data_IF_407177944530
#
_entry.id   IF_407177944530
#
_cell.length_a   1.000
_cell.length_b   1.000
_cell.length_c   1.000
_cell.angle_alpha   90.00
_cell.angle_beta   90.00
_cell.angle_gamma   90.00
#
_symmetry.space_group_name_H-M   'P 1'
#
loop_
_entity.id
_entity.type
_entity.pdbx_description
1 polymer ?
#
# COMPACT_ATOMS: atom_id res chain seq x y z
N UNK A 1 18.75 -8.40 -0.05
CA UNK A 1 17.54 -7.88 -0.05
C UNK A 1 17.19 -8.88 -0.97
N UNK A 2 15.61 -9.01 -0.56
CA UNK A 2 14.45 -10.01 -1.16
C UNK A 2 14.66 -9.51 -2.60
N UNK A 3 13.93 -8.14 -2.71
CA UNK A 3 13.31 -8.11 -3.93
C UNK A 3 14.43 -7.84 -4.92
N UNK A 4 15.97 -7.68 -5.22
CA UNK A 4 17.11 -8.10 -5.86
C UNK A 4 17.01 -9.25 -6.11
N UNK A 5 16.62 -10.12 -5.15
CA UNK A 5 16.84 -11.85 -4.96
C UNK A 5 15.77 -12.33 -5.98
N UNK A 6 14.59 -11.66 -5.84
CA UNK A 6 13.22 -12.47 -6.81
C UNK A 6 13.92 -12.35 -8.48
N UNK A 7 15.11 -11.25 -8.64
CA UNK A 7 15.16 -11.37 -9.92
C UNK A 7 13.70 -10.67 -10.78
N UNK A 8 13.18 -9.51 -10.24
CA UNK A 8 12.01 -9.13 -10.99
C UNK A 8 12.23 -7.77 -11.16
N UNK A 9 11.71 -6.94 -12.12
CA UNK A 9 11.76 -5.77 -12.26
C UNK A 9 11.22 -4.39 -10.47
N UNK A 10 11.37 -3.75 -10.42
CA UNK A 10 10.87 -2.83 -9.04
C UNK A 10 11.22 -1.69 -9.14
N UNK A 11 10.18 -0.91 -8.64
CA UNK A 11 10.35 0.64 -7.88
C UNK A 11 10.23 0.44 -6.36
N UNK A 12 11.58 1.29 -5.83
CA UNK A 12 11.58 1.07 -4.54
C UNK A 12 11.35 2.65 -3.89
N UNK A 13 10.47 3.03 -3.58
CA UNK A 13 10.19 4.53 -3.19
C UNK A 13 10.88 4.40 -1.16
N UNK A 14 11.49 5.39 -1.31
CA UNK A 14 12.41 5.83 -0.34
C UNK A 14 12.48 6.58 1.09
N UNK A 15 11.41 6.67 1.81
CA UNK A 15 11.10 7.69 2.21
C UNK A 15 12.39 8.97 2.64
N UNK A 16 12.18 9.96 2.92
CA UNK A 16 13.32 10.86 3.32
C UNK A 16 13.48 11.38 4.56
N UNK A 17 13.40 10.74 5.52
CA UNK A 17 14.16 10.50 7.13
C UNK A 17 15.29 10.12 7.63
N UNK A 18 15.09 10.94 9.02
CA UNK A 18 16.66 10.53 9.30
C UNK A 18 17.36 9.02 9.18
N UNK A 19 16.97 7.71 8.70
CA UNK A 19 17.19 6.80 8.64
C UNK A 19 18.08 6.62 6.98
N UNK A 20 17.31 7.71 6.06
CA UNK A 20 17.40 7.48 4.83
C UNK A 20 19.03 8.04 4.97
N UNK A 21 19.59 8.59 5.36
CA UNK A 21 21.15 8.84 5.29
C UNK A 21 22.38 7.54 5.50
N UNK A 22 21.65 6.64 6.40
CA UNK A 22 22.70 5.81 6.83
C UNK A 22 21.89 4.06 5.38
N UNK A 23 21.30 4.06 4.87
CA UNK A 23 20.54 3.81 3.61
C UNK A 23 21.58 4.35 2.41
N UNK A 24 21.25 5.54 2.50
CA UNK A 24 22.27 6.11 1.47
C UNK A 24 23.44 5.70 1.09
N UNK A 25 23.98 5.70 2.26
CA UNK A 25 25.23 5.22 2.57
C UNK A 25 25.68 3.95 2.32
N UNK A 26 24.40 2.63 2.65
CA UNK A 26 24.70 1.56 2.03
C UNK A 26 24.47 1.42 0.70
N UNK A 27 23.81 2.08 0.12
CA UNK A 27 23.83 1.91 -1.24
C UNK A 27 24.67 2.22 -2.46
N UNK A 28 25.29 3.52 -1.63
CA UNK A 28 27.04 3.48 -2.22
C UNK A 28 27.74 2.68 -1.70
N UNK A 29 27.96 2.23 -1.11
CA UNK A 29 28.99 1.20 -0.19
C UNK A 29 28.89 -0.06 -1.12
N UNK A 30 27.68 -0.45 -1.22
CA UNK A 30 27.25 -2.02 -1.72
C UNK A 30 26.92 -1.68 -3.26
N UNK A 31 26.96 -0.22 -4.29
CA UNK A 31 26.95 -0.28 -5.38
C UNK A 31 25.72 -0.68 -5.93
N UNK A 32 24.58 -0.49 -4.95
CA UNK A 32 23.90 -1.28 -5.18
C UNK A 32 22.87 -0.74 -6.73
N UNK A 33 22.32 0.51 -7.09
CA UNK A 33 22.33 0.85 -8.00
C UNK A 33 22.79 0.52 -9.25
N UNK A 34 24.20 0.17 -9.59
CA UNK A 34 24.65 -0.36 -10.20
C UNK A 34 24.74 -1.73 -10.64
N UNK A 35 24.10 -2.78 -9.29
CA UNK A 35 23.84 -3.87 -9.25
C UNK A 35 22.75 -4.30 -9.47
N UNK A 36 21.11 -3.40 -9.68
CA UNK A 36 20.09 -3.17 -10.09
C UNK A 36 19.63 -2.80 -11.42
N UNK A 37 20.69 -2.23 -11.88
CA UNK A 37 20.66 -1.10 -13.35
C UNK A 37 20.41 -2.35 -14.22
N UNK A 38 18.68 -1.74 -15.25
CA UNK A 38 17.75 -2.31 -15.98
C UNK A 38 16.55 -3.18 -15.64
N UNK A 39 16.87 -3.14 -14.17
CA UNK A 39 15.82 -3.99 -13.06
C UNK A 39 14.96 -2.95 -12.10
N UNK A 40 15.62 -1.91 -11.54
CA UNK A 40 15.57 -1.97 -10.43
C UNK A 40 15.51 0.12 -10.32
N UNK A 41 14.74 0.50 -9.90
CA UNK A 41 14.47 2.34 -9.82
C UNK A 41 14.64 2.51 -8.99
N UNK A 42 15.08 3.42 -7.72
CA UNK A 42 15.43 4.17 -6.88
C UNK A 42 14.50 5.44 -6.94
N UNK A 43 13.69 5.75 -6.07
CA UNK A 43 13.10 7.00 -5.54
C UNK A 43 13.23 7.62 -4.44
N UNK A 44 13.63 8.65 -4.21
CA UNK A 44 14.27 9.15 -3.21
C UNK A 44 13.44 10.50 -2.94
N UNK A 45 13.01 10.05 -1.34
CA UNK A 45 11.52 11.12 -1.14
C UNK A 45 10.26 10.81 -1.39
N UNK A 46 9.30 11.68 -1.81
CA UNK A 46 8.00 11.69 -2.60
C UNK A 46 7.89 10.73 -3.77
N UNK A 47 7.42 10.02 -3.55
CA UNK A 47 7.15 9.57 -4.84
C UNK A 47 5.76 9.15 -5.38
N UNK A 48 5.07 9.85 -6.20
CA UNK A 48 3.65 9.44 -6.78
C UNK A 48 2.21 8.40 -7.10
N UNK A 49 2.72 8.16 -5.58
CA UNK A 49 1.96 6.30 -5.11
C UNK A 49 1.00 5.41 -6.47
N UNK A 50 -0.13 6.76 -5.99
CA UNK A 50 -1.25 6.55 -6.70
C UNK A 50 -1.04 6.02 -8.14
N UNK A 51 -0.48 7.02 -8.94
CA UNK A 51 0.18 7.09 -10.49
C UNK A 51 0.85 6.15 -11.10
N UNK A 52 1.77 6.03 -10.12
CA UNK A 52 2.58 4.38 -10.12
C UNK A 52 1.75 3.14 -10.23
N UNK A 53 0.97 3.05 -9.18
CA UNK A 53 0.34 2.05 -9.10
C UNK A 53 -0.60 1.64 -9.71
N UNK A 54 -1.47 2.51 -10.78
CA UNK A 54 -2.48 3.02 -11.76
C UNK A 54 -1.71 2.47 -13.36
N UNK A 55 0.02 2.35 -13.16
CA UNK A 55 0.53 1.78 -14.68
C UNK A 55 0.18 0.49 -14.41
N UNK A 56 -0.52 -0.02 -15.85
CA UNK A 56 -1.03 -1.55 -16.14
C UNK A 56 0.29 -2.51 -16.27
N UNK A 57 1.79 -1.98 -16.40
CA UNK A 57 3.30 -2.56 -15.51
C UNK A 57 3.44 -2.95 -14.58
N UNK A 58 2.84 -2.35 -13.50
CA UNK A 58 2.92 -2.74 -11.78
C UNK A 58 1.73 -4.17 -12.08
N UNK A 59 2.52 -5.14 -11.49
CA UNK A 59 1.86 -6.56 -10.97
C UNK A 59 2.04 -6.86 -9.61
N UNK A 60 2.19 -5.93 -8.76
CA UNK A 60 2.17 -6.41 -7.04
C UNK A 60 3.06 -5.17 -6.60
N UNK A 61 2.45 -4.90 -5.08
CA UNK A 61 2.56 -3.55 -4.41
C UNK A 61 2.88 -4.24 -3.17
N UNK A 62 4.37 -3.93 -2.78
CA UNK A 62 4.90 -4.40 -1.23
C UNK A 62 4.20 -3.03 -0.32
N UNK A 63 3.28 -3.27 0.58
CA UNK A 63 2.95 -2.51 1.27
C UNK A 63 2.96 -2.90 3.07
N UNK A 64 3.59 -1.70 3.60
CA UNK A 64 2.86 -1.87 5.15
C UNK A 64 1.39 -2.20 5.73
N UNK A 65 0.58 -2.20 4.34
CA UNK A 65 -0.81 -1.84 5.50
C UNK A 65 -1.58 -1.17 5.69
N UNK A 66 -0.78 -0.02 5.68
CA UNK A 66 -1.89 1.42 6.12
C UNK A 66 -2.50 1.47 5.25
N UNK A 67 -4.01 1.96 6.07
CA UNK A 67 -5.27 2.08 5.18
C UNK A 67 -5.62 2.62 3.91
N UNK A 68 -4.69 3.74 3.85
CA UNK A 68 -4.54 4.59 2.44
C UNK A 68 -3.88 4.03 1.45
N UNK A 69 -2.44 3.27 1.88
CA UNK A 69 -1.85 2.65 0.74
C UNK A 69 -2.98 1.44 0.31
N UNK A 70 -3.52 0.87 1.36
CA UNK A 70 -4.51 0.00 0.76
C UNK A 70 -5.50 -0.02 0.17
N UNK A 71 -6.30 1.51 0.02
CA UNK A 71 -7.39 1.59 -1.07
C UNK A 71 -6.44 2.62 -2.01
N UNK A 72 -5.41 2.96 -2.01
CA UNK A 72 -5.02 3.26 -3.49
C UNK A 72 -4.78 1.77 -4.09
N UNK A 73 -4.15 1.15 -3.61
CA UNK A 73 -3.74 0.05 -4.23
C UNK A 73 -5.55 -1.09 -4.90
N UNK A 74 -6.28 -1.40 -4.03
CA UNK A 74 -7.52 -1.58 -4.35
C UNK A 74 -7.98 -1.14 -5.43
N UNK A 75 -8.16 0.45 -5.45
CA UNK A 75 -8.34 1.55 -6.84
C UNK A 75 -7.96 0.90 -7.81
N UNK A 76 -6.48 1.10 -7.79
CA UNK A 76 -5.91 0.91 -9.11
C UNK A 76 -5.84 -0.55 -9.70
N UNK A 77 -6.21 -1.67 -8.69
CA UNK A 77 -6.60 -3.03 -9.29
C UNK A 77 -5.15 -3.80 -8.87
N UNK A 78 -4.43 -3.49 -7.75
CA UNK A 78 -2.92 -3.88 -7.41
C UNK A 78 -3.21 -4.75 -6.53
N UNK A 79 -2.48 -6.23 -7.21
CA UNK A 79 -2.26 -7.00 -5.90
C UNK A 79 -1.52 -6.72 -4.90
N UNK A 80 -1.47 -6.94 -3.54
CA UNK A 80 -1.05 -6.56 -2.04
C UNK A 80 -0.07 -7.73 -1.59
N UNK A 81 1.41 -7.21 -1.73
CA UNK A 81 2.73 -8.42 -0.52
C UNK A 81 2.30 -7.55 0.86
N UNK A 82 1.82 -8.14 1.61
CA UNK A 82 1.79 -7.60 3.21
C UNK A 82 2.97 -7.35 3.81
N UNK A 83 3.33 -7.16 4.64
CA UNK A 83 4.18 -6.70 5.46
C UNK A 83 3.95 -5.39 6.62
N UNK A 84 3.13 -5.63 7.29
CA UNK A 84 2.33 -5.21 8.53
C UNK A 84 3.74 -4.72 9.36
N UNK A 85 4.26 -3.41 9.89
CA UNK A 85 4.93 -3.04 11.39
C UNK A 85 4.12 -2.98 12.29
N UNK A 86 3.03 -2.41 12.47
CA UNK A 86 2.56 -2.30 14.13
C UNK A 86 0.77 -1.55 13.52
N UNK A 87 0.59 -1.56 15.05
CA UNK A 87 -1.08 -0.81 15.12
C UNK A 87 -1.88 -1.55 14.22
N UNK A 88 -3.09 -0.79 13.35
CA UNK A 88 -4.07 -1.34 12.78
C UNK A 88 -3.43 -2.11 11.27
N UNK A 89 -2.26 -1.82 11.11
CA UNK A 89 -1.68 -2.51 10.11
C UNK A 89 -1.82 -4.30 10.05
N UNK A 90 -1.56 -4.64 11.23
CA UNK A 90 -1.77 -6.08 11.11
C UNK A 90 -3.37 -6.38 11.19
N UNK A 91 -4.37 -5.70 11.20
CA UNK A 91 -5.85 -6.12 10.89
C UNK A 91 -5.87 -5.71 9.42
N UNK A 92 -5.45 -4.91 8.71
CA UNK A 92 -5.85 -4.46 7.63
C UNK A 92 -4.93 -5.39 6.31
N UNK A 93 -3.88 -6.39 7.23
CA UNK A 93 -3.08 -7.43 6.39
C UNK A 93 -4.53 -8.48 6.54
N UNK A 94 -5.27 -8.84 8.15
CA UNK A 94 -6.11 -9.93 7.61
C UNK A 94 -7.02 -9.45 6.84
N UNK A 95 -7.84 -8.44 6.77
CA UNK A 95 -8.80 -7.85 5.67
C UNK A 95 -7.94 -8.14 4.20
N UNK A 96 -6.64 -7.90 4.07
CA UNK A 96 -6.26 -8.21 2.37
C UNK A 96 -6.15 -9.35 1.99
N UNK A 97 -5.63 -10.37 3.29
CA UNK A 97 -5.20 -11.68 3.03
C UNK A 97 -6.62 -12.47 2.62
N UNK A 98 -7.57 -12.39 4.09
CA UNK A 98 -7.95 -13.50 4.54
C UNK A 98 -9.25 -13.21 3.44
N UNK A 99 -9.86 -11.94 3.60
CA UNK A 99 -11.70 -11.56 3.46
C UNK A 99 -11.16 -11.47 1.85
N UNK A 100 -10.28 -10.60 1.92
CA UNK A 100 -10.51 -10.09 0.25
C UNK A 100 -10.01 -10.81 -0.87
N UNK A 101 -8.87 -11.59 -0.12
CA UNK A 101 -8.30 -12.46 -0.79
C UNK A 101 -7.66 -12.02 -1.99
N UNK A 102 -6.75 -11.05 -1.73
CA UNK A 102 -6.17 -10.25 -3.27
C UNK A 102 -4.71 -9.76 -2.18
N UNK A 103 -3.85 -10.04 -1.42
CA UNK A 103 -2.68 -10.10 -0.94
C UNK A 103 -1.90 -11.53 -0.66
N UNK A 104 -0.84 -11.63 -0.64
CA UNK A 104 -0.18 -12.45 0.07
C UNK A 104 0.95 -12.16 1.25
N UNK A 105 1.28 -12.47 2.07
CA UNK A 105 2.29 -12.24 3.52
C UNK A 105 2.84 -12.94 2.97
N UNK A 106 4.36 -11.36 3.67
CA UNK A 106 6.00 -11.88 3.95
C UNK A 106 5.79 -12.90 5.15
N UNK A 107 5.10 -12.37 5.87
CA UNK A 107 5.21 -13.61 7.14
C UNK A 107 5.59 -12.81 8.38
N UNK A 108 5.68 -10.87 8.34
CA UNK A 108 6.02 -10.48 9.94
C UNK A 108 4.22 -11.21 10.92
N UNK A 109 5.14 -12.00 12.19
CA UNK A 109 4.19 -12.19 12.69
C UNK A 109 3.44 -11.19 14.41
N UNK A 110 5.04 -10.42 14.81
CA UNK A 110 5.49 -9.83 15.66
C UNK A 110 5.27 -8.11 15.28
N UNK A 111 4.37 -7.41 16.18
CA UNK A 111 4.23 -5.94 15.68
C UNK A 111 5.65 -5.18 16.42
N UNK A 112 6.12 -4.32 15.88
CA UNK A 112 7.09 -3.41 16.09
C UNK A 112 6.26 -2.54 17.47
N UNK A 113 7.16 -2.15 18.31
CA UNK A 113 6.84 -1.41 19.33
C UNK A 113 7.38 0.12 18.93
N UNK A 114 6.25 1.06 18.87
CA UNK A 114 6.78 2.73 18.40
C UNK A 114 7.50 2.79 19.25
N UNK A 115 8.48 3.79 18.36
CA UNK A 115 9.99 4.27 19.24
C UNK A 115 11.29 3.21 19.26
N UNK A 116 11.11 1.80 18.72
CA UNK A 116 11.83 0.63 18.92
C UNK A 116 12.14 0.46 17.73
N UNK A 117 12.16 1.07 16.82
CA UNK A 117 12.33 0.51 15.31
C UNK A 117 13.88 0.29 15.38
N UNK A 118 14.78 0.71 15.90
CA UNK A 118 16.53 0.92 15.79
C UNK A 118 17.00 -0.46 16.48
N UNK A 119 15.77 -1.03 17.74
CA UNK A 119 15.95 -2.08 18.36
C UNK A 119 15.73 -3.58 17.59
N UNK A 120 15.59 -3.43 16.57
CA UNK A 120 14.81 -4.75 15.75
C UNK A 120 15.90 -4.92 14.67
N UNK A 121 16.30 -6.09 14.81
CA UNK A 121 16.75 -7.14 14.19
C UNK A 121 16.14 -7.34 12.83
N UNK A 122 16.85 -8.23 12.12
CA UNK A 122 15.87 -8.81 10.38
C UNK A 122 14.97 -8.88 10.62
N UNK A 123 13.91 -8.38 10.57
CA UNK A 123 12.58 -8.92 11.03
C UNK A 123 12.25 -9.89 9.91
N UNK A 124 13.02 -10.25 8.53
CA UNK A 124 12.21 -11.48 7.83
C UNK A 124 13.67 -11.50 6.85
N UNK A 125 14.27 -12.79 6.78
CA UNK A 125 14.91 -13.02 5.53
C UNK A 125 14.54 -12.93 4.36
N UNK A 126 15.40 -12.26 3.64
CA UNK A 126 15.61 -12.30 2.35
C UNK A 126 14.95 -13.45 1.11
N UNK A 127 15.30 -14.38 1.48
CA UNK A 127 14.49 -15.47 1.53
C UNK A 127 12.94 -15.65 1.06
N UNK A 128 12.69 -15.23 2.17
CA UNK A 128 11.26 -15.02 2.87
C UNK A 128 10.39 -14.00 1.36
N UNK A 129 10.95 -13.30 1.34
CA UNK A 129 10.17 -11.40 0.97
C UNK A 129 10.58 -12.27 -0.68
N UNK A 130 11.65 -12.96 -0.94
CA UNK A 130 11.40 -13.59 -2.62
C UNK A 130 10.46 -14.38 -2.49
N UNK A 131 10.17 -15.58 -1.97
CA UNK A 131 9.32 -16.55 -1.53
C UNK A 131 7.74 -16.26 -1.91
N UNK A 132 7.90 -15.09 -0.68
CA UNK A 132 5.95 -14.29 -1.26
C UNK A 132 6.20 -13.11 -2.39
N UNK A 133 6.98 -12.91 -3.27
CA UNK A 133 7.13 -11.78 -4.29
C UNK A 133 6.97 -13.72 -5.69
N UNK A 134 7.60 -14.42 -5.02
CA UNK A 134 7.25 -15.78 -6.08
C UNK A 134 5.38 -16.00 -5.89
N UNK A 135 5.12 -16.31 -4.45
CA UNK A 135 3.47 -16.56 -4.31
C UNK A 135 2.98 -15.16 -5.22
N UNK A 136 3.35 -14.38 -5.09
CA UNK A 136 2.20 -13.27 -6.08
C UNK A 136 2.53 -12.98 -7.35
N UNK A 137 3.29 -13.45 -7.85
CA UNK A 137 3.92 -13.32 -9.31
C UNK A 137 4.07 -14.16 -10.37
N UNK A 138 4.50 -15.58 -9.97
CA UNK A 138 4.25 -16.32 -10.37
C UNK A 138 2.83 -17.06 -10.96
N UNK A 139 3.07 -17.88 -12.14
CA UNK A 139 2.32 -18.49 -12.86
C UNK A 139 1.21 -19.00 -12.02
N UNK A 140 -0.25 -19.29 -12.24
CA UNK A 140 -1.12 -20.75 -11.72
C UNK A 140 -2.29 -19.76 -10.98
N UNK A 141 -3.04 -21.06 -10.63
CA UNK A 141 -4.60 -20.50 -10.53
C UNK A 141 -4.81 -19.78 -9.64
N UNK A 142 -3.76 -19.75 -8.57
CA UNK A 142 -4.52 -19.06 -7.34
C UNK A 142 -4.08 -17.08 -7.87
N UNK A 143 -2.86 -17.21 -8.48
CA UNK A 143 -2.24 -15.57 -9.42
C UNK A 143 -3.84 -15.26 -10.02
N UNK A 144 -4.22 -16.13 -11.04
CA UNK A 144 -5.42 -15.21 -11.56
C UNK A 144 -6.25 -15.35 -10.87
N UNK A 145 -6.96 -16.10 -9.90
CA UNK A 145 -7.86 -15.85 -9.19
C UNK A 145 -7.55 -14.41 -8.03
N UNK A 146 -6.52 -14.42 -7.81
CA UNK A 146 -6.11 -12.93 -6.70
C UNK A 146 -6.02 -11.85 -7.88
N UNK A 147 -5.67 -12.02 -8.84
CA UNK A 147 -5.85 -10.61 -10.07
C UNK A 147 -7.18 -10.41 -10.35
N UNK A 148 -7.83 -11.56 -10.17
CA UNK A 148 -9.53 -11.25 -10.93
C UNK A 148 -10.22 -10.46 -10.05
N UNK A 149 -9.75 -10.91 -8.41
CA UNK A 149 -10.30 -10.02 -7.44
C UNK A 149 -10.12 -8.63 -7.14
N UNK A 150 -9.11 -8.66 -7.31
CA UNK A 150 -8.42 -7.17 -7.48
C UNK A 150 -9.09 -6.32 -8.35
N UNK A 151 -9.13 -6.34 -10.12
CA UNK A 151 -9.36 -5.95 -10.68
C UNK A 151 -11.08 -5.81 -10.76
N UNK A 152 -11.95 -6.52 -10.30
CA UNK A 152 -13.16 -6.43 -9.94
C UNK A 152 -14.34 -5.95 -8.72
N UNK A 153 -12.45 -5.55 -7.48
CA UNK A 153 -12.60 -4.48 -6.33
C UNK A 153 -12.54 -2.97 -7.10
N UNK A 154 -11.49 -2.79 -7.89
CA UNK A 154 -11.07 -1.85 -8.35
C UNK A 154 -12.06 -1.15 -9.15
N UNK A 155 -12.51 -2.41 -10.06
CA UNK A 155 -13.91 -1.67 -10.63
C UNK A 155 -15.30 -1.13 -9.83
N UNK A 156 -15.62 -1.72 -8.54
CA UNK A 156 -16.07 -1.13 -7.37
C UNK A 156 -15.96 -0.08 -6.74
N UNK A 157 -15.35 -0.15 -6.64
CA UNK A 157 -14.17 1.25 -6.23
C UNK A 157 -14.09 2.35 -7.05
N UNK A 158 -14.03 2.20 -8.41
CA UNK A 158 -14.61 3.08 -9.08
C UNK A 158 -15.92 3.96 -9.29
N UNK A 159 -16.91 2.77 -9.10
CA UNK A 159 -18.12 3.15 -9.30
C UNK A 159 -18.59 4.12 -8.18
N UNK A 160 -18.17 3.52 -7.11
CA UNK A 160 -18.45 3.80 -6.05
C UNK A 160 -18.28 5.77 -5.89
N UNK A 161 -17.64 5.94 -6.27
CA UNK A 161 -17.20 7.41 -6.46
C UNK A 161 -17.85 8.06 -8.02
N UNK A 162 -18.36 7.47 -8.96
CA UNK A 162 -18.79 8.15 -9.85
C UNK A 162 -20.33 8.67 -9.18
N UNK A 163 -21.22 9.36 -10.52
CA UNK A 163 -22.32 10.06 -10.01
C UNK A 163 -23.07 8.97 -9.68
N UNK A 164 -24.14 9.19 -8.45
CA UNK A 164 -24.65 7.62 -8.19
C UNK A 164 -24.34 6.40 -7.30
N UNK A 165 -22.69 6.69 -7.15
CA UNK A 165 -22.32 5.88 -6.09
C UNK A 165 -22.28 5.77 -5.25
N UNK A 166 -21.83 5.22 -3.90
CA UNK A 166 -22.53 5.09 -2.85
C UNK A 166 -21.25 6.00 -1.96
N UNK A 167 -20.10 6.80 -2.51
CA UNK A 167 -18.89 7.10 -1.70
C UNK A 167 -19.85 8.73 -2.40
N UNK A 168 -20.04 8.58 -3.64
CA UNK A 168 -20.67 10.31 -4.08
C UNK A 168 -22.06 10.43 -3.00
N UNK A 169 -22.67 9.70 -2.98
CA UNK A 169 -24.24 9.74 -1.91
C UNK A 169 -23.75 10.35 -0.72
N UNK A 170 -22.96 9.21 -0.23
CA UNK A 170 -22.46 9.56 1.44
C UNK A 170 -21.68 11.28 1.41
N UNK A 171 -20.85 11.80 0.33
CA UNK A 171 -20.15 13.14 0.81
C UNK A 171 -21.48 13.71 0.35
N UNK A 172 -22.64 13.84 -0.58
CA UNK A 172 -23.56 14.44 -0.55
C UNK A 172 -24.40 14.57 0.48
N UNK A 173 -24.55 13.69 1.61
CA UNK A 173 -25.46 13.97 2.38
C UNK A 173 -24.62 14.65 3.54
N UNK A 174 -23.29 13.94 3.51
CA UNK A 174 -22.25 14.75 4.76
C UNK A 174 -22.23 16.45 4.17
N UNK A 175 -22.82 16.69 3.10
CA UNK A 175 -22.54 18.42 2.95
C UNK A 175 -23.84 18.75 3.32
N UNK A 176 -24.57 18.10 2.73
CA UNK A 176 -26.24 18.83 3.32
C UNK A 176 -26.47 18.78 4.68
N UNK A 177 -25.97 17.82 5.73
CA UNK A 177 -25.72 17.96 7.24
C UNK A 177 -25.09 19.11 7.92
N UNK A 178 -23.69 19.12 7.07
CA UNK A 178 -23.11 20.45 7.43
C UNK A 178 -23.82 21.64 7.21
N UNK A 179 -24.53 21.87 5.81
CA UNK A 179 -25.13 23.01 5.65
C UNK A 179 -26.33 23.48 6.57
N UNK A 180 -27.54 22.22 6.50
CA UNK A 180 -28.33 22.16 7.59
C UNK A 180 -27.99 23.27 9.18
N UNK A 181 -26.82 22.44 9.57
CA UNK A 181 -26.65 22.69 11.16
C UNK A 181 -25.74 24.17 11.44
N UNK A 182 -25.38 24.77 10.07
CA UNK A 182 -25.01 26.43 10.00
C UNK A 182 -26.14 27.39 9.96
N UNK A 183 -27.56 26.23 9.09
CA UNK A 183 -28.73 27.24 9.17
C UNK A 183 -29.28 27.42 10.22
N UNK A 184 -29.46 26.26 10.84
CA UNK A 184 -30.01 26.38 12.42
C UNK A 184 -29.09 27.50 13.48
N UNK A 185 -27.86 27.32 13.15
CA UNK A 185 -26.79 27.90 14.30
C UNK A 185 -26.91 29.81 14.08
N UNK A 186 -27.21 30.27 12.61
CA UNK A 186 -27.31 31.25 11.89
C UNK A 186 -28.65 31.88 12.44
N UNK A 187 -30.06 31.42 12.29
CA UNK A 187 -31.29 31.52 13.01
C UNK A 187 -31.21 31.52 14.13
N UNK A 188 -30.36 30.64 15.08
CA UNK A 188 -30.74 31.06 16.57
C UNK A 188 -29.34 32.35 16.54
N UNK A 189 -28.80 32.72 16.06
CA UNK A 189 -28.20 34.00 16.43
C UNK A 189 -28.97 35.25 15.83
N UNK A 190 -29.68 35.25 15.08
CA UNK A 190 -30.65 36.34 14.99
C UNK A 190 -31.50 36.64 15.25
N UNK A 191 -32.06 35.59 16.45
CA UNK A 191 -33.16 36.10 17.88
C UNK A 191 -32.40 36.45 18.69
N UNK A 192 -31.26 36.85 18.98
CA UNK A 192 -30.86 37.95 20.00
C UNK A 192 -30.33 39.06 19.62
#
# INVERSE_FOLDING_TARGET
MGLKKSNRPFIWAIWDGNESKELEKWVLEERFEERIKGRGLLIWGWAPQLLILSNPSVGGFLTHCGLNSTIEAVCAGVPMLTWPLYGDQFINEKLIVQVLKIGVRVGVEDPLQWGEEDKIGVLMKKEDVKGAIDRLMDEGEEREERRKRTRELGEIAKRAVEFGGSSYFNLILLIQDICNKQNVANQANTLI
#
